data_IF_311354915119
#
_entry.id   IF_311354915119
#
_cell.length_a   1.000
_cell.length_b   1.000
_cell.length_c   1.000
_cell.angle_alpha   90.00
_cell.angle_beta   90.00
_cell.angle_gamma   90.00
#
_symmetry.space_group_name_H-M   'P 1'
#
loop_
_entity.id
_entity.type
_entity.pdbx_description
1 polymer ?
#
# COMPACT_ATOMS: atom_id res chain seq x y z
N UNK A 1 6.87 -4.78 28.90
CA UNK A 1 6.98 -5.56 27.44
C UNK A 1 5.68 -5.04 26.53
N UNK A 2 5.44 -4.82 26.08
CA UNK A 2 4.14 -5.33 24.74
C UNK A 2 4.80 -6.06 24.44
N UNK A 3 3.74 -7.15 24.11
CA UNK A 3 3.83 -8.35 23.26
C UNK A 3 4.17 -7.48 21.67
N UNK A 4 5.24 -8.27 21.00
CA UNK A 4 5.22 -7.59 19.75
C UNK A 4 3.87 -7.79 18.69
N UNK A 5 3.15 -7.87 18.31
CA UNK A 5 1.92 -7.73 17.24
C UNK A 5 1.79 -8.93 16.20
N UNK A 6 1.49 -10.31 16.83
CA UNK A 6 1.72 -11.44 15.95
C UNK A 6 1.11 -10.91 14.59
N UNK A 7 2.02 -11.84 13.60
CA UNK A 7 1.75 -11.72 12.37
C UNK A 7 1.03 -12.95 11.68
N UNK A 8 -0.55 -12.81 11.16
CA UNK A 8 -1.49 -13.56 10.86
C UNK A 8 -1.17 -14.23 9.64
N UNK A 9 -1.03 -13.28 8.68
CA UNK A 9 -1.06 -14.02 7.10
C UNK A 9 -0.51 -12.75 6.59
N UNK A 10 0.31 -12.47 5.69
CA UNK A 10 1.51 -11.64 4.93
C UNK A 10 1.21 -12.02 3.33
N UNK A 11 0.93 -11.06 2.30
CA UNK A 11 0.14 -11.30 0.98
C UNK A 11 1.52 -10.18 0.65
N UNK A 12 1.72 -10.87 -1.11
CA UNK A 12 2.72 -9.71 -2.13
C UNK A 12 1.49 -8.19 -2.65
N UNK A 13 1.63 -7.12 -3.42
CA UNK A 13 1.05 -6.79 -4.22
C UNK A 13 1.14 -7.15 -5.25
N UNK A 14 0.28 -7.03 -5.51
CA UNK A 14 -0.01 -7.40 -7.54
C UNK A 14 0.43 -5.94 -8.01
N UNK A 15 1.15 -6.39 -8.90
CA UNK A 15 1.89 -5.17 -9.57
C UNK A 15 1.36 -5.54 -11.11
N UNK A 16 0.83 -4.87 -11.72
CA UNK A 16 0.42 -4.56 -13.35
C UNK A 16 1.70 -3.98 -13.47
N UNK A 17 3.09 -4.44 -13.55
CA UNK A 17 3.82 -3.74 -13.56
C UNK A 17 4.79 -3.28 -15.10
N UNK A 18 4.28 -3.14 -16.18
CA UNK A 18 4.15 -2.46 -17.32
C UNK A 18 4.05 -1.37 -17.24
N UNK A 19 3.01 -0.56 -16.51
CA UNK A 19 2.41 0.49 -16.93
C UNK A 19 3.35 1.45 -15.77
N UNK A 20 3.82 0.65 -14.57
CA UNK A 20 4.22 1.48 -13.63
C UNK A 20 5.92 1.50 -14.19
N UNK A 21 6.36 0.21 -14.30
CA UNK A 21 7.83 0.32 -14.65
C UNK A 21 7.82 1.36 -16.12
N UNK A 22 6.82 1.45 -17.17
CA UNK A 22 6.73 2.60 -17.91
C UNK A 22 6.79 3.63 -17.37
N UNK A 23 5.94 4.65 -16.79
CA UNK A 23 6.15 5.70 -16.18
C UNK A 23 7.79 5.79 -15.64
N UNK A 24 8.22 5.18 -14.78
CA UNK A 24 9.37 5.37 -14.41
C UNK A 24 10.96 5.46 -15.47
N UNK A 25 10.69 4.86 -16.35
CA UNK A 25 11.38 4.51 -17.04
C UNK A 25 11.38 5.76 -18.36
N UNK A 26 10.36 5.87 -18.55
CA UNK A 26 10.03 7.47 -19.21
C UNK A 26 10.14 8.64 -18.16
N UNK A 27 10.06 8.78 -17.04
CA UNK A 27 11.21 9.75 -16.00
C UNK A 27 12.50 10.24 -16.41
N UNK A 28 12.91 8.76 -15.87
CA UNK A 28 14.70 8.56 -15.85
C UNK A 28 14.85 8.85 -16.94
N UNK A 29 14.41 8.56 -18.41
CA UNK A 29 14.55 8.52 -19.63
C UNK A 29 14.85 10.29 -20.02
N UNK A 30 13.64 11.07 -19.49
CA UNK A 30 13.30 12.21 -20.09
C UNK A 30 14.57 13.03 -18.95
N UNK A 31 14.74 12.87 -18.12
CA UNK A 31 15.87 13.48 -16.91
C UNK A 31 17.46 13.10 -17.28
N UNK A 32 17.92 11.92 -18.10
CA UNK A 32 19.09 11.29 -18.60
C UNK A 32 19.12 12.17 -19.60
N UNK A 33 18.15 12.15 -20.49
CA UNK A 33 18.19 13.08 -22.38
C UNK A 33 18.61 14.00 -21.83
N UNK A 34 17.43 15.04 -20.99
CA UNK A 34 17.68 16.54 -20.54
C UNK A 34 19.42 16.70 -19.92
N UNK A 35 19.70 16.02 -19.22
CA UNK A 35 20.96 16.26 -19.11
C UNK A 35 22.37 16.05 -19.80
N UNK A 36 21.83 15.62 -20.86
CA UNK A 36 22.86 15.21 -21.99
C UNK A 36 22.51 16.31 -23.13
N UNK A 37 21.52 16.73 -23.51
CA UNK A 37 20.75 17.55 -24.42
C UNK A 37 21.59 19.07 -23.49
N UNK A 38 21.73 19.36 -22.46
CA UNK A 38 21.90 20.60 -21.95
C UNK A 38 22.88 20.47 -20.57
N UNK A 39 24.41 20.60 -21.39
CA UNK A 39 25.19 19.87 -19.51
C UNK A 39 25.23 20.64 -18.52
N UNK A 40 24.71 22.00 -18.52
CA UNK A 40 24.63 23.05 -17.45
C UNK A 40 23.79 22.61 -16.42
N UNK A 41 22.80 21.60 -16.57
CA UNK A 41 21.84 20.69 -15.97
C UNK A 41 22.11 19.29 -15.42
N UNK A 42 23.55 19.37 -15.93
CA UNK A 42 24.13 17.74 -16.16
C UNK A 42 23.53 17.02 -14.29
N UNK A 43 23.73 17.34 -13.25
CA UNK A 43 23.97 16.86 -12.09
C UNK A 43 22.66 17.35 -11.38
N UNK A 44 22.20 18.53 -11.93
CA UNK A 44 20.45 18.58 -11.58
C UNK A 44 19.51 17.79 -12.12
N UNK A 45 19.68 17.70 -13.35
CA UNK A 45 18.77 16.01 -13.62
C UNK A 45 19.22 14.80 -13.24
N UNK A 46 20.98 14.37 -13.10
CA UNK A 46 20.89 13.28 -12.49
C UNK A 46 20.28 13.39 -11.11
N UNK A 47 20.17 14.44 -10.08
CA UNK A 47 20.05 14.59 -8.90
C UNK A 47 17.97 14.14 -9.23
N UNK A 48 17.60 14.21 -9.98
CA UNK A 48 16.09 14.23 -9.94
C UNK A 48 15.60 13.02 -10.32
N UNK A 49 16.33 12.67 -10.91
CA UNK A 49 16.34 10.71 -11.54
C UNK A 49 16.83 10.18 -10.80
N UNK A 50 17.53 10.36 -9.53
CA UNK A 50 18.32 9.42 -8.77
C UNK A 50 17.36 10.13 -7.29
N UNK A 51 16.32 11.16 -7.05
CA UNK A 51 14.93 11.63 -6.11
C UNK A 51 13.87 11.02 -6.65
N UNK A 52 13.85 10.63 -8.03
CA UNK A 52 12.40 10.12 -8.40
C UNK A 52 12.49 8.88 -8.58
N UNK A 53 13.39 7.65 -8.52
CA UNK A 53 13.51 6.27 -8.10
C UNK A 53 13.73 6.35 -6.86
N UNK A 54 14.12 6.93 -5.87
CA UNK A 54 13.86 7.07 -4.65
C UNK A 54 12.32 7.15 -4.26
N UNK A 55 12.07 8.15 -4.37
CA UNK A 55 9.74 8.82 -4.25
C UNK A 55 9.79 7.26 -4.67
N UNK A 56 9.40 6.70 -6.10
CA UNK A 56 8.86 5.50 -6.13
C UNK A 56 8.74 4.61 -5.33
N UNK A 57 10.49 4.22 -4.72
CA UNK A 57 10.70 3.23 -3.76
C UNK A 57 10.07 3.44 -2.66
N UNK A 58 9.79 4.17 -2.34
CA UNK A 58 9.26 4.64 -0.88
C UNK A 58 7.97 4.62 -0.91
N UNK A 59 6.97 4.59 -2.03
CA UNK A 59 5.91 5.34 -1.99
C UNK A 59 5.05 3.55 -2.20
N UNK A 60 5.61 2.85 -3.25
CA UNK A 60 5.26 1.73 -4.11
C UNK A 60 5.27 0.68 -2.61
N UNK A 61 4.02 0.19 -2.69
CA UNK A 61 3.63 -0.78 -1.39
C UNK A 61 4.54 -2.51 -2.21
N UNK A 62 4.99 -2.68 -1.05
CA UNK A 62 6.05 -4.22 -1.20
C UNK A 62 5.08 -5.16 -0.50
N UNK A 63 4.72 -5.22 0.60
CA UNK A 63 3.97 -6.35 1.35
C UNK A 63 2.58 -5.69 1.95
N UNK A 64 2.04 -6.36 2.02
CA UNK A 64 0.37 -6.30 2.95
C UNK A 64 0.55 -7.71 4.32
N UNK A 65 0.13 -7.18 5.12
CA UNK A 65 0.64 -7.77 6.34
C UNK A 65 -0.61 -8.12 7.46
N UNK A 66 -1.08 -8.70 7.72
CA UNK A 66 -2.56 -8.82 8.42
C UNK A 66 -1.99 -9.56 10.20
N UNK A 67 -2.36 -8.52 10.98
CA UNK A 67 -1.56 -8.57 12.70
C UNK A 67 -2.40 -8.61 12.78
N UNK A 68 -2.43 -8.93 14.46
CA UNK A 68 -3.62 -9.33 15.31
C UNK A 68 -4.16 -8.64 15.89
N UNK A 69 -3.54 -7.18 15.61
CA UNK A 69 -4.33 -5.78 16.11
C UNK A 69 -4.55 -4.67 15.06
N UNK A 70 -3.96 -4.96 14.04
CA UNK A 70 -3.60 -3.84 13.09
C UNK A 70 -3.66 -4.62 11.50
N UNK A 71 -3.93 -4.07 10.14
CA UNK A 71 -3.01 -4.16 9.19
C UNK A 71 -2.05 -3.55 8.84
N UNK A 72 -0.88 -4.05 8.18
CA UNK A 72 0.34 -3.35 8.09
C UNK A 72 -0.04 -3.19 6.47
N UNK A 73 0.69 -1.84 6.02
CA UNK A 73 1.29 -2.24 4.91
C UNK A 73 2.78 -1.44 4.57
N UNK A 74 3.52 -2.39 4.34
CA UNK A 74 4.75 -2.03 4.16
C UNK A 74 5.13 -1.86 2.70
N UNK A 75 5.53 -0.54 3.04
CA UNK A 75 6.16 0.40 1.50
C UNK A 75 7.79 0.22 1.30
N UNK A 76 8.83 0.81 0.63
CA UNK A 76 10.22 0.82 0.74
C UNK A 76 10.62 1.36 2.28
N UNK A 77 11.32 0.21 2.55
CA UNK A 77 12.02 0.09 4.29
C UNK A 77 12.64 1.77 4.45
N UNK A 78 12.31 2.31 5.53
CA UNK A 78 11.64 1.94 6.37
C UNK A 78 10.32 2.08 6.80
N UNK A 79 9.72 2.61 5.62
CA UNK A 79 8.14 3.64 5.85
C UNK A 79 7.15 2.29 5.97
N UNK A 80 6.42 2.48 6.73
CA UNK A 80 5.40 1.38 6.76
C UNK A 80 4.20 2.47 7.36
N UNK A 81 2.66 1.78 6.54
CA UNK A 81 1.51 2.30 6.88
C UNK A 81 0.39 1.39 7.99
N UNK A 82 0.48 1.73 8.87
CA UNK A 82 -0.64 0.52 10.00
C UNK A 82 -1.80 0.98 10.32
N UNK A 83 -2.89 0.31 9.76
CA UNK A 83 -4.43 0.35 10.01
C UNK A 83 -5.09 -0.44 11.48
N UNK A 84 -5.43 0.39 12.74
CA UNK A 84 -5.71 -0.37 13.61
C UNK A 84 -7.41 -1.48 12.99
N UNK A 85 -7.28 -2.73 13.28
CA UNK A 85 -8.36 -3.27 13.19
C UNK A 85 -9.55 -2.74 13.39
N UNK A 86 -9.72 -2.11 15.05
CA UNK A 86 -10.60 -1.40 15.58
C UNK A 86 -11.07 -0.03 14.39
N UNK A 87 -10.50 0.12 13.77
CA UNK A 87 -10.64 1.54 12.54
C UNK A 87 -11.46 1.13 11.62
N UNK A 88 -11.32 -0.49 11.20
CA UNK A 88 -11.63 -0.89 10.22
C UNK A 88 -12.96 -0.86 9.97
N UNK A 89 -13.96 -0.09 9.30
CA UNK A 89 -15.53 -0.48 9.50
C UNK A 89 -16.11 -1.87 8.55
N UNK A 90 -14.96 -2.25 7.52
CA UNK A 90 -15.42 -2.97 6.15
C UNK A 90 -14.27 -3.18 5.56
N UNK A 91 -14.21 -3.84 5.05
CA UNK A 91 -13.15 -4.59 3.91
C UNK A 91 -13.96 -5.46 3.03
N UNK A 92 -14.47 -4.81 1.64
CA UNK A 92 -14.74 -5.48 0.10
C UNK A 92 -14.10 -5.62 -0.76
N UNK A 93 -14.44 -5.92 -2.33
CA UNK A 93 -13.84 -6.00 -3.15
C UNK A 93 -14.22 -4.33 -3.73
N UNK A 94 -13.25 -3.72 -4.86
CA UNK A 94 -13.71 -2.88 -5.40
C UNK A 94 -13.31 -2.75 -6.65
N UNK A 95 -14.00 -2.40 -7.61
CA UNK A 95 -13.55 -2.26 -9.00
C UNK A 95 -12.60 -1.29 -9.32
N UNK A 96 -12.09 -1.31 -10.47
CA UNK A 96 -11.04 -0.44 -11.05
C UNK A 96 -11.11 1.14 -11.05
N UNK A 97 -12.52 1.12 -11.78
CA UNK A 97 -13.26 2.34 -12.23
C UNK A 97 -14.21 2.97 -10.97
N UNK A 98 -14.43 2.48 -10.05
CA UNK A 98 -15.25 3.00 -8.42
C UNK A 98 -14.16 3.54 -7.91
N UNK A 99 -12.46 3.31 -8.49
CA UNK A 99 -11.91 3.58 -7.19
C UNK A 99 -11.11 4.97 -7.44
N UNK A 100 -12.05 5.59 -8.92
CA UNK A 100 -11.46 6.73 -9.18
C UNK A 100 -12.12 7.97 -8.33
N UNK A 101 -13.20 7.77 -8.05
CA UNK A 101 -13.97 9.40 -7.64
C UNK A 101 -13.80 9.11 -5.54
N UNK A 102 -12.63 8.89 -5.32
CA UNK A 102 -12.12 8.35 -4.10
C UNK A 102 -11.72 9.50 -3.24
N UNK A 103 -12.48 9.71 -2.11
CA UNK A 103 -11.45 10.64 -1.36
C UNK A 103 -10.39 9.53 -0.14
N UNK A 104 -9.67 9.07 -0.86
CA UNK A 104 -8.59 7.92 0.19
C UNK A 104 -6.97 7.65 -0.42
N UNK A 105 -6.28 6.86 0.66
CA UNK A 105 -5.13 6.86 0.19
C UNK A 105 -5.22 5.48 -0.71
N UNK A 106 -4.57 5.47 -1.78
CA UNK A 106 -4.17 4.84 -2.86
C UNK A 106 -3.43 4.29 -3.02
N UNK A 107 -3.25 3.49 -3.20
CA UNK A 107 -1.59 2.18 -3.05
C UNK A 107 -2.15 0.80 -3.74
N UNK A 108 -3.22 0.68 -4.41
CA UNK A 108 -3.53 -0.53 -5.48
C UNK A 108 -2.45 0.07 -6.80
N UNK A 109 -1.57 -1.15 -6.95
CA UNK A 109 -0.67 -1.30 -7.78
C UNK A 109 -0.87 -2.21 -9.35
N UNK A 110 -2.57 -2.36 -8.99
CA UNK A 110 -2.63 -3.21 -10.52
C UNK A 110 -4.45 -3.03 -9.83
N UNK A 111 -4.81 -2.73 -11.54
CA UNK A 111 -6.35 -2.64 -11.96
C UNK A 111 -7.30 -4.24 -11.26
N UNK A 112 -6.93 -5.02 -10.80
CA UNK A 112 -7.24 -6.11 -10.88
C UNK A 112 -6.78 -6.70 -9.19
N UNK A 113 -7.92 -7.48 -8.35
CA UNK A 113 -7.53 -8.13 -6.77
C UNK A 113 -7.61 -6.48 -6.11
N UNK A 114 -8.48 -5.83 -6.48
CA UNK A 114 -8.74 -4.28 -5.08
C UNK A 114 -9.69 -4.67 -4.12
N UNK A 115 -8.84 -4.56 -3.25
CA UNK A 115 -9.49 -4.09 -1.89
C UNK A 115 -9.81 -2.62 -1.57
N UNK A 116 -10.95 -2.39 -1.13
CA UNK A 116 -10.94 -1.47 -0.50
C UNK A 116 -11.35 -1.16 0.82
N UNK A 117 -10.70 -1.00 2.34
CA UNK A 117 -10.77 -0.95 3.76
C UNK A 117 -11.44 0.33 3.90
N UNK A 118 -12.99 0.44 3.94
CA UNK A 118 -13.59 1.53 4.65
C UNK A 118 -13.38 1.17 6.17
N UNK A 119 -12.96 2.85 6.66
CA UNK A 119 -12.69 2.98 7.89
C UNK A 119 -13.36 4.18 9.01
N UNK A 120 -13.85 3.55 9.63
CA UNK A 120 -15.16 4.81 10.80
C UNK A 120 -14.02 6.01 11.16
N UNK A 121 -13.27 6.24 10.77
CA UNK A 121 -12.44 7.46 11.01
C UNK A 121 -10.65 7.44 10.49
N UNK A 122 -10.61 8.63 9.86
CA UNK A 122 -9.56 8.71 8.54
C UNK A 122 -9.58 8.65 6.85
N UNK A 123 -8.85 8.33 6.83
CA UNK A 123 -8.71 8.22 5.06
C UNK A 123 -9.21 6.85 4.91
N UNK A 124 -10.08 6.18 4.18
CA UNK A 124 -9.86 4.70 3.40
C UNK A 124 -8.85 4.54 2.54
N UNK A 125 -8.38 3.21 2.69
CA UNK A 125 -7.62 2.94 2.39
C UNK A 125 -7.37 1.61 0.63
N UNK A 126 -7.48 2.08 -0.57
CA UNK A 126 -7.11 1.26 -1.37
C UNK A 126 -6.14 0.47 -1.75
N UNK A 127 -6.18 -1.10 -1.85
CA UNK A 127 -4.23 -1.77 -2.32
C UNK A 127 -5.37 -3.09 -3.18
N UNK A 128 -4.14 -3.41 -3.54
CA UNK A 128 -4.00 -4.76 -4.78
C UNK A 128 -3.41 -5.97 -4.21
N UNK A 129 -3.91 -6.91 -3.06
CA UNK A 129 -2.91 -7.65 -2.81
C UNK A 129 -2.92 -9.08 -3.56
N UNK A 130 -2.09 -9.93 -4.17
CA UNK A 130 -1.71 -11.17 -5.07
C UNK A 130 -3.35 -11.92 -5.17
N UNK A 131 -3.63 -12.02 -3.62
CA UNK A 131 -4.99 -12.87 -3.64
C UNK A 131 -5.66 -12.44 -2.71
N UNK A 132 -6.69 -11.17 -3.46
CA UNK A 132 -7.88 -10.80 -2.59
C UNK A 132 -8.61 -11.74 -1.74
N UNK A 133 -9.34 -12.73 -2.29
CA UNK A 133 -10.06 -13.69 -1.28
C UNK A 133 -9.36 -13.87 -0.42
N UNK A 134 -8.06 -14.79 -0.08
CA UNK A 134 -7.42 -15.09 0.86
C UNK A 134 -7.37 -14.03 1.71
N UNK A 135 -6.90 -12.95 1.14
CA UNK A 135 -6.27 -11.43 2.42
C UNK A 135 -8.08 -11.09 3.19
N UNK A 136 -8.47 -11.18 2.39
CA UNK A 136 -10.14 -10.67 2.90
C UNK A 136 -10.78 -12.16 4.16
N UNK A 137 -10.52 -13.18 3.60
CA UNK A 137 -11.11 -14.48 4.41
C UNK A 137 -9.64 -14.07 5.87
N UNK A 138 -8.75 -13.70 5.77
CA UNK A 138 -8.04 -13.64 6.71
C UNK A 138 -7.59 -12.28 7.67
N UNK A 139 -8.50 -10.92 6.96
CA UNK A 139 -9.00 -9.81 7.44
C UNK A 139 -10.00 -10.53 8.62
N UNK A 140 -11.29 -10.90 7.94
CA UNK A 140 -12.97 -11.34 8.47
C UNK A 140 -12.19 -11.73 9.69
N UNK A 141 -11.11 -13.50 9.51
CA UNK A 141 -10.97 -13.67 10.82
C UNK A 141 -10.66 -13.06 11.91
N UNK A 142 -9.16 -12.29 11.80
CA UNK A 142 -8.57 -11.36 12.32
C UNK A 142 -9.45 -10.38 13.21
N UNK A 143 -10.37 -9.47 12.56
CA UNK A 143 -11.50 -8.56 13.21
C UNK A 143 -12.13 -9.22 14.06
N UNK A 144 -12.88 -10.39 13.75
CA UNK A 144 -13.63 -11.51 14.88
C UNK A 144 -12.78 -12.17 15.77
N UNK A 145 -11.52 -11.99 15.68
CA UNK A 145 -10.82 -12.43 17.12
C UNK A 145 -10.62 -11.32 17.65
N UNK A 146 -10.15 -10.04 17.36
CA UNK A 146 -9.62 -8.63 17.79
C UNK A 146 -11.11 -8.78 18.71
N UNK A 147 -12.54 -8.73 17.99
CA UNK A 147 -13.68 -8.39 18.92
C UNK A 147 -14.07 -9.00 19.53
N UNK A 148 -13.47 -10.34 19.72
CA UNK A 148 -13.85 -11.02 20.95
C UNK A 148 -13.15 -10.94 22.42
N UNK A 149 -11.56 -10.58 21.53
CA UNK A 149 -11.00 -10.36 22.67
C UNK A 149 -11.50 -9.24 23.66
N UNK A 150 -11.60 -7.93 23.05
CA UNK A 150 -12.30 -6.81 23.37
C UNK A 150 -13.37 -7.13 24.42
N UNK A 151 -14.67 -8.25 23.96
CA UNK A 151 -15.59 -8.18 24.98
C UNK A 151 -14.75 -9.00 25.90
N UNK A 152 -14.01 -9.63 26.27
CA UNK A 152 -13.13 -10.87 27.21
C UNK A 152 -12.78 -9.80 28.12
N UNK A 153 -12.24 -8.38 27.77
CA UNK A 153 -11.21 -7.58 28.84
C UNK A 153 -12.63 -6.95 29.82
N UNK A 154 -11.90 -7.31 31.50
CA UNK A 154 -12.66 -6.54 32.39
C UNK A 154 -12.34 -4.86 32.44
N UNK A 155 -13.46 -4.21 32.46
CA UNK A 155 -12.85 -2.89 32.88
C UNK A 155 -12.53 -2.59 34.13
#
# INVERSE_FOLDING_TARGET
MKQSPELRYEDSPRYDTAPIAGVIILLVFVDLLLAFLIPETFWIMVGTAVFELLLFYFIIPRKYQILDDRVRILLGSPIKYDIPLSTIKEARPAGGAEAWVYFGLRLATSGKGVIELIRRGGMDVVFSPRDRQTFLEQLELAMRSASRRHDLSPK
#
